data_IF_131652043445
#
_entry.id   IF_131652043445
#
_cell.length_a   1.000
_cell.length_b   1.000
_cell.length_c   1.000
_cell.angle_alpha   90.00
_cell.angle_beta   90.00
_cell.angle_gamma   90.00
#
_symmetry.space_group_name_H-M   'P 1'
#
loop_
_entity.id
_entity.type
_entity.pdbx_description
1 polymer ?
#
# COMPACT_ATOMS: atom_id res chain seq x y z
N UNK A 1 10.82 16.71 -18.42
CA UNK A 1 12.17 16.12 -18.24
C UNK A 1 12.10 15.06 -17.90
N UNK A 2 12.12 13.50 -18.25
CA UNK A 2 12.65 12.61 -17.56
C UNK A 2 13.64 12.43 -17.77
N UNK A 3 14.06 11.59 -16.49
CA UNK A 3 15.45 11.27 -16.31
C UNK A 3 15.78 9.85 -16.78
N UNK A 4 17.22 9.38 -17.27
CA UNK A 4 17.82 7.84 -17.84
C UNK A 4 17.01 7.01 -17.06
N UNK A 5 17.33 7.09 -15.60
CA UNK A 5 16.80 6.35 -14.87
C UNK A 5 15.00 6.06 -15.16
N UNK A 6 14.21 6.94 -14.61
CA UNK A 6 12.83 6.99 -14.79
C UNK A 6 12.87 6.28 -16.36
N UNK A 7 13.27 6.45 -17.69
CA UNK A 7 12.88 5.90 -18.56
C UNK A 7 13.27 4.37 -18.87
N UNK A 8 14.63 4.24 -18.39
CA UNK A 8 14.78 2.50 -18.00
C UNK A 8 13.81 1.49 -16.87
N UNK A 9 14.07 2.69 -15.54
CA UNK A 9 12.46 2.23 -15.06
C UNK A 9 11.29 1.71 -15.92
N UNK A 10 10.54 2.91 -16.65
CA UNK A 10 9.15 2.35 -17.71
C UNK A 10 9.99 1.25 -18.60
N UNK A 11 10.82 1.06 -19.19
CA UNK A 11 10.92 0.66 -20.02
C UNK A 11 11.08 -1.23 -19.31
N UNK A 12 11.50 -1.40 -18.41
CA UNK A 12 11.66 -2.63 -17.10
C UNK A 12 10.52 -2.93 -16.82
N UNK A 13 9.37 -2.25 -16.04
CA UNK A 13 7.88 -2.23 -16.09
C UNK A 13 7.17 -2.79 -16.63
N UNK A 14 7.47 -1.90 -18.02
CA UNK A 14 6.36 -2.71 -19.27
C UNK A 14 7.00 -4.09 -20.08
N UNK A 15 8.25 -4.11 -20.06
CA UNK A 15 8.68 -5.30 -20.65
C UNK A 15 7.97 -6.53 -19.25
N UNK A 16 8.28 -6.57 -17.88
CA UNK A 16 7.52 -7.33 -16.97
C UNK A 16 6.20 -7.14 -17.10
N UNK A 17 5.17 -6.97 -18.09
CA UNK A 17 3.90 -6.58 -17.99
C UNK A 17 3.73 -7.31 -19.41
N UNK A 18 4.95 -7.78 -20.55
CA UNK A 18 4.42 -8.36 -21.72
C UNK A 18 4.28 -7.56 -22.81
N UNK A 19 4.63 -5.70 -22.92
CA UNK A 19 4.56 -4.86 -23.61
C UNK A 19 6.26 -4.48 -23.71
N UNK A 20 7.48 -5.34 -24.64
CA UNK A 20 8.64 -4.97 -24.57
C UNK A 20 8.94 -3.72 -25.46
N UNK A 21 9.42 -2.28 -25.80
CA UNK A 21 9.13 -1.13 -26.15
C UNK A 21 10.69 -0.46 -26.00
N UNK A 22 11.09 -0.21 -27.23
CA UNK A 22 12.15 0.78 -26.90
C UNK A 22 11.85 1.94 -27.06
N UNK A 23 10.78 2.67 -26.52
CA UNK A 23 10.84 3.90 -26.23
C UNK A 23 9.50 4.03 -25.64
N UNK A 24 8.77 4.40 -25.12
CA UNK A 24 7.44 4.31 -24.34
C UNK A 24 6.82 5.80 -24.98
N UNK A 25 5.82 5.97 -25.22
CA UNK A 25 4.98 7.37 -25.51
C UNK A 25 5.63 7.97 -24.57
N UNK A 26 5.45 9.10 -24.98
CA UNK A 26 6.06 10.87 -24.24
C UNK A 26 4.98 10.81 -22.93
N UNK A 27 3.85 10.42 -22.72
CA UNK A 27 2.64 10.53 -21.80
C UNK A 27 2.59 9.05 -20.97
N UNK A 28 3.21 7.75 -21.71
CA UNK A 28 3.22 6.93 -20.51
C UNK A 28 4.73 6.61 -19.87
N UNK A 29 5.68 7.47 -20.27
CA UNK A 29 7.07 7.72 -19.69
C UNK A 29 6.86 8.58 -18.88
N UNK A 30 6.22 9.62 -18.96
CA UNK A 30 5.68 10.88 -17.47
C UNK A 30 4.71 10.14 -16.43
N UNK A 31 3.26 9.03 -17.12
CA UNK A 31 2.80 8.76 -15.87
C UNK A 31 3.44 7.23 -15.38
N UNK A 32 4.33 6.68 -15.79
CA UNK A 32 5.33 6.06 -15.20
C UNK A 32 6.41 6.18 -14.13
N UNK A 33 6.75 7.31 -14.43
CA UNK A 33 7.71 8.27 -13.61
C UNK A 33 6.71 8.73 -12.25
N UNK A 34 5.54 8.49 -12.16
CA UNK A 34 4.87 8.83 -11.26
C UNK A 34 4.88 7.87 -10.10
N UNK A 35 5.65 6.57 -10.09
CA UNK A 35 5.96 5.78 -9.75
C UNK A 35 7.24 5.96 -9.00
N UNK A 36 8.07 6.26 -9.47
CA UNK A 36 9.31 6.60 -9.32
C UNK A 36 9.27 7.47 -7.86
N UNK A 37 9.16 7.23 -7.03
CA UNK A 37 9.58 7.62 -5.44
C UNK A 37 11.28 8.15 -4.97
N UNK A 38 11.61 9.05 -6.21
CA UNK A 38 12.99 9.75 -5.98
C UNK A 38 13.01 10.08 -4.28
N UNK A 39 14.24 9.35 -3.42
CA UNK A 39 14.26 9.72 -2.60
C UNK A 39 13.99 11.40 -1.88
N UNK A 40 14.44 12.37 -2.51
CA UNK A 40 14.23 13.57 -2.48
C UNK A 40 12.84 14.42 -2.59
N UNK A 41 12.17 13.72 -3.13
CA UNK A 41 10.52 13.79 -3.35
C UNK A 41 9.80 12.89 -2.21
N UNK A 42 9.90 12.06 -1.50
CA UNK A 42 9.57 11.51 -0.23
C UNK A 42 9.99 12.07 1.05
N UNK A 43 10.90 12.61 0.92
CA UNK A 43 11.68 12.97 2.01
C UNK A 43 11.33 14.12 2.84
N UNK A 44 10.27 15.27 2.52
CA UNK A 44 9.42 16.09 3.43
C UNK A 44 8.43 15.33 3.71
N UNK A 45 7.55 14.47 3.39
CA UNK A 45 6.69 13.48 3.78
C UNK A 45 7.31 12.72 4.79
N UNK A 46 8.18 11.90 4.60
CA UNK A 46 8.73 11.16 6.06
C UNK A 46 9.28 11.67 7.20
N UNK A 47 9.61 12.69 6.82
CA UNK A 47 10.20 13.81 7.81
C UNK A 47 8.72 14.33 8.88
N UNK A 48 8.05 14.28 7.59
CA UNK A 48 6.48 15.26 8.22
C UNK A 48 5.81 14.51 9.32
N UNK A 49 4.87 12.78 8.00
CA UNK A 49 4.86 11.56 8.91
C UNK A 49 5.50 11.02 10.45
N UNK A 50 6.81 11.07 9.92
CA UNK A 50 7.64 10.39 10.93
C UNK A 50 7.63 11.05 12.55
N UNK A 51 8.19 12.63 12.47
CA UNK A 51 7.67 13.02 12.98
C UNK A 51 6.53 13.17 14.05
N UNK A 52 4.85 12.99 13.58
CA UNK A 52 3.64 12.81 13.52
C UNK A 52 3.62 11.21 14.53
N UNK A 53 4.26 10.44 13.96
CA UNK A 53 4.51 8.64 14.24
C UNK A 53 5.32 8.67 15.62
N UNK A 54 6.34 9.50 15.95
CA UNK A 54 7.02 9.80 16.82
C UNK A 54 6.22 10.03 18.60
N UNK A 55 5.69 11.62 17.81
CA UNK A 55 4.93 11.89 18.79
C UNK A 55 3.49 11.12 19.33
N UNK A 56 2.93 10.69 18.47
CA UNK A 56 1.67 10.04 18.27
C UNK A 56 2.26 8.42 19.25
N UNK A 57 3.47 7.79 18.71
CA UNK A 57 3.62 6.91 19.96
C UNK A 57 4.02 7.32 21.19
N UNK A 58 4.49 8.05 21.24
CA UNK A 58 4.45 8.92 22.77
C UNK A 58 3.06 8.95 23.39
N UNK A 59 2.42 9.74 22.80
CA UNK A 59 1.09 10.18 23.56
C UNK A 59 0.55 8.61 23.68
N UNK A 60 0.41 7.74 22.49
CA UNK A 60 -0.50 6.35 22.60
C UNK A 60 0.14 5.63 23.89
N UNK A 61 1.57 5.66 23.95
CA UNK A 61 1.97 4.71 25.38
C UNK A 61 1.69 5.20 26.94
N UNK A 62 1.68 6.81 26.24
CA UNK A 62 1.46 7.58 27.39
C UNK A 62 -0.24 8.00 27.97
N UNK A 63 -0.83 7.35 27.59
CA UNK A 63 -2.67 7.32 27.53
C UNK A 63 -2.58 5.69 28.14
N UNK A 64 -1.83 4.67 27.44
CA UNK A 64 -2.29 3.39 28.26
C UNK A 64 -1.29 2.57 28.77
N UNK A 65 -0.06 3.11 29.15
CA UNK A 65 1.15 3.10 30.62
C UNK A 65 1.23 1.92 29.70
N UNK A 66 2.04 1.09 30.87
CA UNK A 66 2.89 0.05 31.01
C UNK A 66 2.17 -1.34 30.42
N UNK A 67 0.89 -1.14 30.36
CA UNK A 67 -0.43 -2.34 30.00
C UNK A 67 -0.40 -2.32 28.47
N UNK A 68 0.27 -1.32 27.87
CA UNK A 68 -0.37 -0.97 26.22
C UNK A 68 0.67 -2.02 25.35
N UNK A 69 0.51 -2.12 24.29
CA UNK A 69 0.51 -3.12 23.14
C UNK A 69 2.50 -2.83 22.91
N UNK A 70 3.37 -3.39 23.20
CA UNK A 70 4.75 -3.55 23.01
C UNK A 70 5.22 -3.53 21.21
N UNK A 71 4.22 -3.65 20.26
CA UNK A 71 4.61 -3.31 18.91
C UNK A 71 3.68 -1.91 18.80
N UNK A 72 3.16 -0.65 19.63
CA UNK A 72 3.03 0.39 19.38
C UNK A 72 4.23 0.99 18.68
N UNK A 73 5.21 1.07 18.61
CA UNK A 73 6.05 1.78 17.86
C UNK A 73 6.19 1.37 16.18
N UNK A 74 6.30 -0.16 16.57
CA UNK A 74 5.92 -0.66 15.17
C UNK A 74 4.71 -0.47 14.04
N UNK A 75 3.59 -0.03 14.84
CA UNK A 75 2.46 0.56 14.33
C UNK A 75 2.55 1.86 13.51
N UNK A 76 3.02 3.05 14.65
CA UNK A 76 3.41 4.09 14.11
C UNK A 76 4.49 4.29 12.94
N UNK A 77 5.33 3.60 13.08
CA UNK A 77 6.14 3.51 11.65
C UNK A 77 5.96 2.96 10.67
N UNK A 78 4.65 1.99 10.62
CA UNK A 78 3.81 1.31 9.70
C UNK A 78 3.09 2.51 9.32
N UNK A 79 2.47 2.93 9.84
CA UNK A 79 1.59 4.28 9.37
C UNK A 79 2.41 5.62 8.25
N UNK A 80 3.70 5.79 9.34
CA UNK A 80 4.76 6.78 8.71
C UNK A 80 5.07 6.17 7.17
N UNK A 81 5.02 5.25 6.88
CA UNK A 81 6.03 4.41 5.86
C UNK A 81 4.49 4.59 4.79
N UNK A 82 3.11 4.18 5.36
CA UNK A 82 2.05 3.77 4.43
C UNK A 82 1.71 5.24 3.72
N UNK A 83 1.52 6.39 4.56
CA UNK A 83 1.26 7.94 4.61
C UNK A 83 2.57 8.77 3.85
N UNK A 84 3.44 8.35 3.76
CA UNK A 84 4.64 9.18 2.82
C UNK A 84 4.56 8.40 1.40
N UNK A 85 4.79 7.15 2.00
CA UNK A 85 4.55 6.56 -0.10
C UNK A 85 2.90 7.09 -0.71
N UNK A 86 1.98 6.85 -0.14
CA UNK A 86 0.73 7.43 -0.63
C UNK A 86 0.90 8.94 -1.09
N UNK A 87 1.20 9.83 0.25
CA UNK A 87 1.54 11.22 -0.66
C UNK A 87 2.38 11.43 -1.52
N UNK A 88 3.59 11.22 -0.79
CA UNK A 88 4.48 10.88 -2.82
C UNK A 88 3.97 10.55 -3.85
N UNK A 89 3.07 9.66 -3.92
CA UNK A 89 2.56 8.89 -5.29
C UNK A 89 1.52 9.76 -6.05
N UNK A 90 0.66 10.62 -4.67
CA UNK A 90 -0.12 11.26 -4.81
C UNK A 90 0.08 12.87 -5.12
N UNK A 91 1.39 13.41 -4.91
CA UNK A 91 1.78 14.90 -5.41
C UNK A 91 2.51 14.51 -7.33
N UNK A 92 2.82 13.80 -7.05
CA UNK A 92 3.18 13.30 -8.26
C UNK A 92 2.12 13.08 -9.52
N UNK A 93 1.15 12.29 -9.13
CA UNK A 93 0.07 12.21 -9.96
C UNK A 93 -0.90 13.43 -9.90
N UNK A 94 -1.05 14.51 -8.64
CA UNK A 94 -1.35 15.62 -9.09
C UNK A 94 -0.92 16.85 -10.49
N UNK A 95 0.72 16.70 -10.01
CA UNK A 95 1.38 17.31 -11.00
C UNK A 95 0.73 16.77 -12.31
N UNK A 96 1.06 15.44 -12.66
CA UNK A 96 0.93 15.27 -13.66
C UNK A 96 -0.81 15.39 -14.47
N UNK A 97 -1.68 15.42 -13.59
CA UNK A 97 -3.74 15.86 -13.64
C UNK A 97 -3.28 17.23 -13.85
N UNK A 98 -2.58 18.21 -13.82
CA UNK A 98 -2.21 19.50 -14.16
C UNK A 98 -2.19 19.85 -15.45
N UNK A 99 -1.63 19.01 -16.08
CA UNK A 99 -1.14 19.36 -17.70
C UNK A 99 -1.42 18.13 -18.83
N UNK A 100 -2.57 17.51 -18.31
CA UNK A 100 -3.19 16.42 -18.48
C UNK A 100 -4.90 16.76 -18.49
N UNK A 101 -5.61 16.28 -19.62
CA UNK A 101 -7.33 16.36 -19.12
C UNK A 101 -7.77 15.07 -18.87
N UNK A 102 -8.33 15.31 -17.96
CA UNK A 102 -9.62 14.01 -17.18
C UNK A 102 -9.53 13.57 -18.69
N UNK A 103 -9.19 11.85 -18.52
CA UNK A 103 -9.87 11.07 -18.93
C UNK A 103 -11.60 10.73 -19.09
N UNK A 104 -12.67 10.60 -20.30
CA UNK A 104 -14.08 10.88 -20.44
C UNK A 104 -14.69 8.98 -20.01
N UNK A 105 -13.97 8.12 -20.09
CA UNK A 105 -14.11 6.86 -20.13
C UNK A 105 -14.57 6.78 -18.72
N UNK A 106 -14.80 5.11 -18.63
CA UNK A 106 -15.16 4.85 -17.47
C UNK A 106 -14.51 4.86 -16.19
N UNK A 107 -15.10 4.72 -15.29
CA UNK A 107 -14.29 5.20 -13.40
C UNK A 107 -13.61 3.82 -13.35
N UNK A 108 -11.92 3.51 -12.74
CA UNK A 108 -11.29 2.03 -12.88
C UNK A 108 -11.98 1.29 -11.97
N UNK A 109 -12.36 -0.11 -12.33
CA UNK A 109 -12.47 -0.69 -11.31
C UNK A 109 -11.82 -0.73 -10.35
N UNK A 110 -13.02 -1.67 -9.27
CA UNK A 110 -13.04 -1.77 -7.52
C UNK A 110 -11.89 -2.88 -7.73
N UNK A 111 -10.85 -2.09 -6.39
CA UNK A 111 -9.75 -3.61 -5.78
C UNK A 111 -10.21 -4.59 -6.19
N UNK A 112 -9.51 -5.72 -6.29
CA UNK A 112 -9.73 -7.11 -6.66
C UNK A 112 -10.46 -8.01 -5.37
N UNK A 113 -11.05 -9.11 -5.40
CA UNK A 113 -11.59 -9.63 -4.19
C UNK A 113 -10.68 -10.27 -3.26
N UNK A 114 -9.28 -11.10 -3.43
CA UNK A 114 -8.29 -11.00 -2.69
C UNK A 114 -7.87 -10.14 -2.12
N UNK A 115 -7.62 -8.74 -2.41
CA UNK A 115 -7.61 -7.92 -1.51
C UNK A 115 -8.33 -7.42 -0.33
N UNK A 116 -9.50 -7.16 -0.92
CA UNK A 116 -10.81 -7.29 -0.27
C UNK A 116 -11.10 -7.96 0.93
N UNK A 117 -10.33 -9.30 0.97
CA UNK A 117 -10.75 -10.47 1.54
C UNK A 117 -9.33 -10.12 2.64
N UNK A 118 -7.85 -9.60 2.08
CA UNK A 118 -6.90 -9.41 3.07
C UNK A 118 -6.88 -8.27 3.83
N UNK A 119 -8.29 -7.39 3.21
CA UNK A 119 -8.52 -6.06 4.61
C UNK A 119 -9.48 -6.42 5.75
N UNK A 120 -10.26 -7.35 5.12
CA UNK A 120 -11.52 -7.82 5.78
C UNK A 120 -10.25 -8.78 7.08
N UNK A 121 -9.58 -9.92 6.74
CA UNK A 121 -9.37 -10.42 7.41
C UNK A 121 -8.35 -9.27 8.39
N UNK A 122 -7.83 -8.65 8.15
CA UNK A 122 -6.40 -7.88 8.51
C UNK A 122 -7.21 -7.20 9.82
N UNK A 123 -8.59 -6.33 9.39
CA UNK A 123 -9.08 -5.66 10.50
C UNK A 123 -10.30 -6.51 11.44
N UNK A 124 -10.44 -7.16 10.65
CA UNK A 124 -12.29 -8.05 11.53
C UNK A 124 -11.24 -9.41 11.82
N UNK A 125 -10.72 -9.98 11.58
CA UNK A 125 -9.71 -11.08 12.43
C UNK A 125 -8.77 -10.55 13.57
N UNK A 126 -8.33 -9.07 13.44
CA UNK A 126 -7.44 -8.77 14.43
C UNK A 126 -7.85 -8.19 15.10
N UNK A 127 -9.63 -7.16 14.91
CA UNK A 127 -10.56 -7.02 16.03
C UNK A 127 -11.24 -8.15 16.65
N UNK A 128 -11.29 -9.41 16.41
CA UNK A 128 -11.81 -10.51 17.01
C UNK A 128 -10.99 -10.78 17.78
N UNK A 129 -9.59 -11.09 17.05
CA UNK A 129 -8.93 -11.72 18.30
C UNK A 129 -8.81 -10.93 19.34
N UNK A 130 -8.45 -9.38 19.17
CA UNK A 130 -8.12 -8.40 20.48
C UNK A 130 -9.47 -8.54 21.12
N UNK A 131 -10.47 -9.29 20.52
CA UNK A 131 -12.18 -8.88 21.54
C UNK A 131 -12.05 -9.97 22.59
N UNK A 132 -11.20 -11.08 21.50
CA UNK A 132 -11.16 -12.35 22.39
C UNK A 132 -10.06 -12.44 24.19
N UNK A 133 -9.40 -11.47 23.94
CA UNK A 133 -8.69 -10.93 25.51
C UNK A 133 -9.24 -10.34 26.41
N UNK A 134 -10.49 -9.40 26.01
CA UNK A 134 -11.08 -8.44 26.44
C UNK A 134 -11.74 -9.96 28.10
N UNK A 135 -12.04 -10.58 28.06
CA UNK A 135 -11.80 -11.60 29.03
C UNK A 135 -11.33 -12.08 29.97
N UNK A 136 -9.99 -11.33 30.03
CA UNK A 136 -8.58 -12.13 30.57
C UNK A 136 -8.04 -10.96 31.05
N UNK A 137 -6.90 -11.17 31.93
CA UNK A 137 -6.21 -9.76 32.39
C UNK A 137 -4.91 -9.04 31.64
N UNK A 138 -5.05 -9.37 30.68
CA UNK A 138 -4.79 -8.99 29.07
C UNK A 138 -5.41 -7.82 28.40
N UNK A 139 -6.67 -7.11 29.00
CA UNK A 139 -7.73 -6.34 28.87
C UNK A 139 -7.36 -4.95 28.39
N UNK A 140 -6.07 -4.52 29.12
CA UNK A 140 -5.35 -3.02 28.96
C UNK A 140 -4.69 -3.32 27.32
N UNK A 141 -4.05 -4.51 27.03
CA UNK A 141 -3.61 -4.91 25.87
C UNK A 141 -4.32 -4.94 24.62
N UNK A 142 -6.03 -5.81 25.05
CA UNK A 142 -6.36 -5.54 23.73
C UNK A 142 -7.50 -4.53 23.54
N UNK A 143 -7.94 -3.02 24.57
CA UNK A 143 -7.95 -1.80 23.99
C UNK A 143 -6.80 -1.23 23.28
N UNK A 144 -5.71 -1.37 23.62
CA UNK A 144 -4.20 -0.60 22.83
C UNK A 144 -4.24 -0.97 21.85
N UNK A 145 -4.33 -2.72 21.52
CA UNK A 145 -4.36 -3.07 20.55
C UNK A 145 -5.15 -2.61 19.01
N UNK A 146 -6.62 -2.75 19.82
CA UNK A 146 -7.92 -2.50 19.30
C UNK A 146 -8.06 -1.04 18.38
N UNK A 147 -7.27 0.11 19.65
CA UNK A 147 -7.56 1.31 19.01
C UNK A 147 -5.89 1.35 18.15
N UNK A 148 -5.01 0.66 18.23
CA UNK A 148 -3.81 0.85 16.91
C UNK A 148 -4.62 0.32 15.46
N UNK A 149 -5.19 -1.09 15.80
CA UNK A 149 -6.17 -1.39 13.89
C UNK A 149 -7.10 -0.97 13.52
N UNK A 150 -7.85 0.14 15.14
CA UNK A 150 -9.06 1.31 14.44
C UNK A 150 -7.93 2.32 13.68
N UNK A 151 -6.80 2.67 13.86
CA UNK A 151 -6.24 4.04 13.60
C UNK A 151 -5.24 3.48 12.58
N UNK A 152 -5.18 2.55 11.93
CA UNK A 152 -4.74 1.55 10.81
C UNK A 152 -5.79 1.48 9.96
N UNK A 153 -6.85 1.17 9.89
CA UNK A 153 -7.89 0.81 9.62
C UNK A 153 -8.53 2.18 8.88
N UNK A 154 -8.08 3.58 9.41
CA UNK A 154 -8.45 5.03 8.82
C UNK A 154 -7.53 5.14 8.35
N UNK A 155 -6.38 5.04 8.47
CA UNK A 155 -5.42 5.37 7.68
C UNK A 155 -5.15 4.23 6.04
N UNK A 156 -5.33 3.24 6.34
CA UNK A 156 -5.96 2.30 4.74
C UNK A 156 -6.97 3.08 3.98
N UNK A 157 -8.12 3.52 5.00
CA UNK A 157 -9.40 3.90 4.39
C UNK A 157 -9.43 5.30 3.70
N UNK A 158 -8.25 6.12 4.22
CA UNK A 158 -7.73 7.60 3.75
C UNK A 158 -7.18 7.28 2.49
N UNK A 159 -5.95 6.32 2.67
CA UNK A 159 -4.86 6.03 1.43
C UNK A 159 -5.76 5.57 0.46
N UNK A 160 -7.09 4.49 0.42
CA UNK A 160 -8.26 3.79 -0.85
C UNK A 160 -8.83 4.79 -0.95
N UNK A 161 -9.43 5.49 0.01
CA UNK A 161 -10.09 6.54 -0.80
C UNK A 161 -9.67 7.75 -1.21
N UNK A 162 -8.31 7.74 -1.36
CA UNK A 162 -7.35 8.40 -1.56
C UNK A 162 -7.01 8.39 -3.16
N UNK A 163 -6.66 7.17 -3.44
CA UNK A 163 -6.49 6.41 -4.76
C UNK A 163 -8.00 6.42 -5.68
N UNK A 164 -8.77 5.74 -4.87
CA UNK A 164 -10.54 6.24 -5.88
C UNK A 164 -10.68 6.74 -6.09
N UNK A 165 -10.72 7.68 -5.21
CA UNK A 165 -11.60 9.45 -6.04
C UNK A 165 -10.14 10.44 -6.73
N UNK A 166 -9.22 9.52 -7.22
CA UNK A 166 -8.06 10.04 -7.90
C UNK A 166 -8.79 10.36 -9.41
N UNK A 167 -8.39 11.10 -10.15
CA UNK A 167 -9.12 11.31 -11.83
C UNK A 167 -8.07 10.50 -12.07
N UNK A 168 -8.51 9.97 -13.59
CA UNK A 168 -8.16 8.83 -14.38
C UNK A 168 -7.13 9.60 -15.00
N UNK A 169 -5.89 9.36 -15.44
CA UNK A 169 -4.63 10.25 -15.71
C UNK A 169 -4.66 9.08 -17.60
N UNK A 170 -5.47 9.08 -18.72
CA UNK A 170 -5.11 8.67 -19.44
C UNK A 170 -5.46 9.57 -20.77
N UNK A 171 -4.85 9.51 -22.12
CA UNK A 171 -5.13 10.02 -23.16
C UNK A 171 -5.76 9.02 -24.46
N UNK A 172 -5.84 7.57 -23.97
CA UNK A 172 -5.61 6.80 -24.94
C UNK A 172 -6.00 5.13 -24.30
N UNK A 173 -6.52 4.28 -25.15
CA UNK A 173 -6.48 2.97 -24.45
C UNK A 173 -5.45 2.41 -23.78
N UNK A 174 -4.54 2.37 -24.22
CA UNK A 174 -2.78 1.84 -23.94
C UNK A 174 -2.72 2.55 -22.41
N UNK A 175 -2.90 3.71 -22.79
CA UNK A 175 -2.54 4.71 -21.12
C UNK A 175 -3.77 4.75 -20.30
N UNK A 176 -4.54 4.06 -20.38
CA UNK A 176 -5.66 4.07 -19.55
C UNK A 176 -5.30 2.62 -18.86
N UNK A 177 -4.71 1.44 -19.81
CA UNK A 177 -4.68 0.39 -19.23
C UNK A 177 -3.59 0.18 -18.19
N UNK A 178 -2.30 1.55 -18.48
CA UNK A 178 -1.02 1.14 -17.76
C UNK A 178 -1.57 1.85 -16.69
N UNK A 179 -2.35 3.31 -16.23
CA UNK A 179 -2.98 3.60 -15.40
C UNK A 179 -3.47 2.63 -14.19
N UNK A 180 -4.52 1.70 -15.15
CA UNK A 180 -5.28 1.06 -14.20
C UNK A 180 -4.25 -0.21 -13.87
N UNK A 181 -3.18 -0.65 -14.42
CA UNK A 181 -2.07 -1.40 -13.73
C UNK A 181 -1.38 -0.79 -12.36
N UNK A 182 -0.81 0.39 -12.57
CA UNK A 182 -0.72 1.49 -11.56
C UNK A 182 -1.54 1.79 -10.79
N UNK A 183 -2.82 2.29 -10.58
CA UNK A 183 -3.55 1.73 -9.28
C UNK A 183 -3.74 0.47 -8.61
N UNK A 184 -4.25 -0.46 -9.90
CA UNK A 184 -3.81 -1.90 -8.84
C UNK A 184 -2.56 -2.07 -7.76
N UNK A 185 -1.19 -1.70 -8.37
CA UNK A 185 0.13 -1.51 -7.56
C UNK A 185 0.07 -0.61 -6.38
N UNK A 186 -0.63 0.60 -6.94
CA UNK A 186 -0.48 1.45 -5.55
C UNK A 186 -1.72 1.44 -4.60
N UNK A 187 -2.79 0.45 -4.98
CA UNK A 187 -3.43 0.28 -4.08
C UNK A 187 -3.01 -0.56 -2.76
N UNK A 188 -1.79 -1.80 -2.98
CA UNK A 188 -1.20 -2.16 -1.91
C UNK A 188 0.04 -1.29 -1.04
N UNK A 189 -0.30 0.07 -1.45
CA UNK A 189 0.90 1.13 -0.20
C UNK A 189 -0.44 0.77 1.05
N UNK A 190 -1.68 1.03 0.73
CA UNK A 190 -2.38 0.37 1.31
C UNK A 190 -2.18 -0.82 2.68
N UNK A 191 -1.34 -1.69 2.30
CA UNK A 191 -0.96 -3.07 2.34
C UNK A 191 -1.17 -3.31 3.64
N UNK A 192 -2.62 -4.35 4.06
CA UNK A 192 -2.57 -4.70 5.24
C UNK A 192 -2.20 -5.52 6.29
N UNK A 193 -1.00 -5.92 6.04
CA UNK A 193 -0.26 -6.62 6.40
C UNK A 193 0.77 -5.96 7.19
N UNK A 194 0.59 -4.52 7.07
CA UNK A 194 0.91 -3.48 8.17
C UNK A 194 0.59 -3.28 9.57
N UNK A 195 -0.53 -3.56 9.41
CA UNK A 195 -1.56 -4.06 10.54
C UNK A 195 -1.72 -5.14 11.21
N UNK A 196 -1.75 -6.26 10.38
CA UNK A 196 -1.05 -7.96 10.99
C UNK A 196 -0.03 -8.25 11.92
N UNK A 197 1.07 -7.66 11.18
CA UNK A 197 2.32 -8.02 11.46
C UNK A 197 3.52 -7.01 12.91
N UNK A 198 2.67 -5.83 13.27
CA UNK A 198 3.26 -5.38 14.32
C UNK A 198 2.85 -6.36 15.28
N UNK A 199 1.66 -7.49 15.51
CA UNK A 199 1.88 -7.97 16.68
C UNK A 199 2.54 -8.91 17.40
N UNK A 200 2.92 -10.01 16.00
CA UNK A 200 4.02 -10.63 16.17
C UNK A 200 4.77 -10.12 17.36
N UNK A 201 5.40 -8.86 17.41
CA UNK A 201 6.79 -8.51 18.36
C UNK A 201 5.79 -8.55 19.63
N UNK A 202 4.90 -8.41 20.07
CA UNK A 202 4.00 -8.44 21.45
C UNK A 202 4.62 -10.29 22.06
N UNK A 203 4.53 -11.66 20.71
CA UNK A 203 4.65 -12.31 21.21
C UNK A 203 6.18 -12.82 22.08
N UNK A 204 7.01 -11.67 21.57
CA UNK A 204 8.35 -12.17 22.92
C UNK A 204 8.15 -11.32 24.13
N UNK A 205 6.88 -10.85 24.64
CA UNK A 205 6.37 -10.65 25.64
C UNK A 205 5.44 -11.95 26.30
N UNK A 206 5.50 -13.36 26.14
CA UNK A 206 4.74 -14.01 26.25
C UNK A 206 3.91 -13.76 27.44
N UNK A 207 4.62 -13.53 28.64
CA UNK A 207 4.19 -13.07 30.34
C UNK A 207 3.13 -11.96 30.13
N UNK A 208 2.81 -11.68 29.08
CA UNK A 208 1.52 -10.88 29.27
C UNK A 208 -0.05 -11.31 27.89
N UNK A 209 0.38 -12.69 27.89
CA UNK A 209 -0.58 -13.44 26.59
C UNK A 209 -0.83 -14.24 27.55
N UNK A 210 -2.36 -15.33 26.85
CA UNK A 210 -2.76 -16.02 27.27
C UNK A 210 -1.77 -17.51 26.44
N UNK A 211 -1.62 -18.78 27.42
CA UNK A 211 -0.54 -19.88 26.73
C UNK A 211 -1.59 -19.70 25.56
N UNK A 212 -0.30 -20.11 24.47
CA UNK A 212 -1.29 -20.76 22.99
C UNK A 212 -1.52 -19.49 22.25
N UNK A 213 -1.76 -18.19 22.56
CA UNK A 213 -2.66 -16.95 21.78
C UNK A 213 -1.39 -16.39 20.71
N UNK A 214 0.11 -16.85 20.96
CA UNK A 214 1.39 -16.47 20.07
C UNK A 214 1.23 -17.01 18.71
N UNK A 215 0.59 -18.08 18.85
CA UNK A 215 0.54 -19.11 17.95
C UNK A 215 -0.81 -18.70 16.87
N UNK A 216 -2.20 -18.54 17.26
CA UNK A 216 -2.89 -17.43 16.93
C UNK A 216 -2.64 -16.20 16.09
N UNK A 217 -1.82 -15.11 16.89
CA UNK A 217 -0.91 -14.41 16.37
C UNK A 217 -0.08 -14.67 14.84
N UNK A 218 0.65 -15.51 15.06
CA UNK A 218 1.64 -15.99 14.23
C UNK A 218 0.25 -16.66 12.87
N UNK A 219 -0.33 -17.28 13.35
CA UNK A 219 -1.61 -17.80 11.89
C UNK A 219 -2.51 -16.80 11.35
N UNK A 220 -2.51 -15.76 12.02
CA UNK A 220 -3.46 -14.65 11.74
C UNK A 220 -2.59 -13.67 10.72
N UNK A 221 -1.36 -13.52 11.48
CA UNK A 221 -0.32 -12.85 10.43
C UNK A 221 0.30 -13.41 9.17
N UNK A 222 0.57 -14.68 9.67
CA UNK A 222 0.47 -15.40 7.78
C UNK A 222 -1.09 -15.78 6.97
N UNK A 223 -1.91 -15.55 7.97
CA UNK A 223 -3.06 -15.54 6.61
C UNK A 223 -3.10 -14.38 6.25
N UNK A 224 -3.22 -13.20 6.64
CA UNK A 224 -3.22 -12.21 6.11
C UNK A 224 -1.82 -11.72 4.89
N UNK A 225 -0.46 -11.93 5.47
CA UNK A 225 0.54 -11.44 4.24
C UNK A 225 0.58 -12.51 3.59
N UNK A 226 -0.10 -13.66 3.29
CA UNK A 226 -0.53 -14.84 2.48
C UNK A 226 -1.21 -14.28 1.52
N UNK A 227 -2.48 -13.86 2.08
CA UNK A 227 -3.72 -13.28 0.95
C UNK A 227 -3.37 -12.07 0.34
N UNK A 228 -2.65 -11.48 0.98
CA UNK A 228 -2.21 -10.01 0.03
C UNK A 228 -1.08 -9.88 -0.71
N UNK A 229 -0.31 -11.44 -0.64
CA UNK A 229 0.69 -11.54 -1.29
C UNK A 229 -0.07 -12.16 -2.79
N UNK A 230 -0.77 -12.85 -2.82
CA UNK A 230 -1.83 -13.40 -3.46
C UNK A 230 -2.66 -12.50 -4.28
N UNK A 231 -3.17 -11.77 -3.51
CA UNK A 231 -3.71 -9.96 -4.32
C UNK A 231 -2.66 -9.72 -5.50
N UNK A 232 -1.21 -9.53 -4.64
CA UNK A 232 -0.44 -8.67 -5.83
C UNK A 232 0.26 -9.31 -6.26
N UNK A 233 0.43 -10.79 -6.91
CA UNK A 233 0.84 -11.37 -7.73
C UNK A 233 -0.53 -11.54 -8.39
N UNK A 234 -2.22 -11.55 -8.13
CA UNK A 234 -2.82 -11.43 -9.16
C UNK A 234 -3.12 -9.96 -9.55
N UNK A 235 -2.50 -8.79 -9.08
CA UNK A 235 -2.54 -7.43 -9.92
C UNK A 235 -1.32 -7.59 -10.77
N UNK A 236 -0.46 -8.07 -11.05
CA UNK A 236 0.67 -8.05 -11.76
C UNK A 236 0.15 -9.06 -13.25
N UNK A 237 -0.78 -9.33 -13.69
CA UNK A 237 -1.39 -9.51 -15.00
C UNK A 237 -0.60 -8.28 -16.34
N UNK A 238 -1.01 -9.38 -17.43
CA UNK A 238 -0.24 -8.99 -18.42
C UNK A 238 -0.84 -7.60 -18.82
N UNK A 239 -0.57 -6.50 -19.45
CA UNK A 239 -1.30 -5.67 -19.91
C UNK A 239 -1.96 -6.14 -21.44
N UNK A 240 -2.87 -5.69 -22.02
CA UNK A 240 -3.33 -5.98 -23.32
C UNK A 240 -2.78 -5.69 -24.13
N UNK A 241 -3.33 -6.05 -25.90
CA UNK A 241 -2.92 -6.08 -26.29
C UNK A 241 -2.80 -4.09 -26.89
N UNK A 242 -1.59 -3.44 -27.64
CA UNK A 242 -1.77 -2.40 -27.81
C UNK A 242 -0.44 -1.29 -27.96
N UNK A 243 -0.91 -0.25 -28.50
CA UNK A 243 0.77 0.81 -29.01
C UNK A 243 0.77 1.37 -27.38
N UNK A 244 2.31 0.73 -27.11
CA UNK A 244 2.90 1.04 -26.03
C UNK A 244 4.07 2.28 -26.33
N UNK A 245 4.34 1.96 -27.19
CA UNK A 245 5.42 2.83 -28.16
C UNK A 245 5.93 2.62 -29.17
N UNK A 246 7.47 2.65 -29.39
CA UNK A 246 7.85 2.35 -30.85
C UNK A 246 8.32 0.49 -30.69
N UNK A 247 8.25 -0.16 -31.14
CA UNK A 247 8.52 -1.38 -30.67
C UNK A 247 10.32 -1.73 -30.44
N UNK A 248 10.76 -2.73 -29.48
CA UNK A 248 11.81 -2.97 -29.49
C UNK A 248 12.54 -3.46 -30.90
N UNK A 249 13.71 -3.50 -30.97
CA UNK A 249 14.58 -4.15 -32.04
C UNK A 249 14.34 -5.85 -32.08
N UNK A 250 12.96 -6.13 -31.59
CA UNK A 250 13.31 -7.87 -31.26
C UNK A 250 11.91 -8.42 -31.73
N UNK A 251 11.23 -7.48 -31.92
CA UNK A 251 9.46 -7.41 -32.45
C UNK A 251 9.17 -7.42 -34.16
N UNK A 252 10.03 -7.94 -34.80
CA UNK A 252 9.93 -8.32 -36.07
C UNK A 252 10.15 -9.60 -36.40
N UNK A 253 8.50 -10.37 -36.20
CA UNK A 253 8.14 -11.69 -37.16
C UNK A 253 7.63 -12.31 -36.23
N UNK A 254 6.35 -12.77 -36.39
CA UNK A 254 5.61 -13.99 -35.98
C UNK A 254 4.38 -13.96 -36.29
#
# INVERSE_FOLDING_TARGET
>A
MNTEAERTMALRWLASRGQPVAAPTPFLGALLATRNVAIGGALPWALLFGVLALFGAIGYDSLFGPGATVSTPAYFACFAIQLTLWRSARSRQRALAKVTHPWPGPVPRTPGGWFIASVALAYCGGAALSLALFSTPARTYAVSWLGLLALSALCTGCVLAGFLRAPVLAVDGPSLAVYRALLAENIHVAAPALAAVPPILDVARADRLPAGYGAALAGYAALVVGTELVAYLRSRRPLPPGHYGEPGAGVIGG
#
